data_IF_547516524609
#
_entry.id   IF_547516524609
#
_cell.length_a   1.000
_cell.length_b   1.000
_cell.length_c   1.000
_cell.angle_alpha   90.00
_cell.angle_beta   90.00
_cell.angle_gamma   90.00
#
_symmetry.space_group_name_H-M   'P 1'
#
loop_
_entity.id
_entity.type
_entity.pdbx_description
1 polymer ?
#
# COMPACT_ATOMS: atom_id res chain seq x y z
N UNK A 1 -2.37 6.18 15.43
CA UNK A 1 -1.91 6.16 14.36
C UNK A 1 -0.82 7.37 14.19
N UNK A 2 -0.15 7.58 13.08
CA UNK A 2 1.31 8.98 13.29
C UNK A 2 0.84 9.70 12.64
N UNK A 3 -0.21 9.83 11.91
CA UNK A 3 -1.00 10.77 10.97
C UNK A 3 -2.71 10.89 11.44
N UNK A 4 -3.25 12.41 11.95
CA UNK A 4 -4.07 12.15 11.75
C UNK A 4 -5.64 11.96 10.48
N UNK A 5 -6.49 11.30 11.24
CA UNK A 5 -7.98 11.53 10.19
C UNK A 5 -7.91 12.49 9.53
N UNK A 6 -8.44 11.92 8.26
CA UNK A 6 -9.01 13.11 7.46
C UNK A 6 -10.48 13.12 6.76
N UNK A 7 -11.21 14.16 6.73
CA UNK A 7 -12.66 13.89 6.27
C UNK A 7 -12.67 13.72 4.50
N UNK A 8 -12.60 13.11 3.74
CA UNK A 8 -13.40 12.57 2.65
C UNK A 8 -15.01 12.61 2.43
N UNK A 9 -14.45 13.23 1.03
CA UNK A 9 -16.62 13.05 0.99
C UNK A 9 -17.03 11.48 0.10
N UNK A 10 -17.84 11.11 0.64
CA UNK A 10 -18.28 9.97 0.28
C UNK A 10 -18.56 9.85 -1.53
N UNK A 11 -17.66 8.85 -2.22
CA UNK A 11 -18.40 8.89 -3.67
C UNK A 11 -19.77 7.81 -3.63
N UNK A 12 -20.30 8.20 -4.09
CA UNK A 12 -22.09 7.73 -4.15
C UNK A 12 -22.48 7.77 -5.67
N UNK A 13 -22.32 6.78 -6.44
CA UNK A 13 -22.70 6.31 -7.99
C UNK A 13 -24.31 5.57 -8.17
N UNK A 14 -25.11 5.61 -7.08
CA UNK A 14 -26.31 5.35 -7.11
C UNK A 14 -26.76 6.13 -7.52
N UNK A 15 -28.63 6.27 -7.71
CA UNK A 15 -29.69 7.03 -7.50
C UNK A 15 -30.28 7.16 -6.05
N UNK A 16 -29.65 6.60 -5.09
CA UNK A 16 -30.96 7.06 -4.14
C UNK A 16 -29.69 7.99 -3.30
N UNK A 17 -30.39 9.04 -2.65
CA UNK A 17 -29.52 10.05 -1.67
C UNK A 17 -29.08 9.65 -0.40
N UNK A 18 -27.47 10.70 -0.71
CA UNK A 18 -27.31 9.96 0.69
C UNK A 18 -28.10 10.98 2.36
N UNK A 19 -27.84 10.67 3.00
CA UNK A 19 -28.87 11.73 4.30
C UNK A 19 -27.81 13.19 4.47
N UNK A 20 -28.73 13.88 4.67
CA UNK A 20 -27.94 15.47 4.47
C UNK A 20 -26.68 15.48 5.47
N UNK A 21 -26.79 13.99 6.55
CA UNK A 21 -25.45 14.48 7.27
C UNK A 21 -24.54 13.70 7.32
N UNK A 22 -24.22 12.71 6.02
CA UNK A 22 -23.22 11.93 5.95
C UNK A 22 -22.49 11.86 4.62
N UNK A 23 -22.59 13.40 4.09
CA UNK A 23 -21.66 13.81 3.02
C UNK A 23 -20.22 13.44 3.31
N UNK A 24 -19.38 13.23 4.49
CA UNK A 24 -18.00 13.05 4.45
C UNK A 24 -17.98 12.07 5.59
N UNK A 25 -16.96 11.21 5.66
CA UNK A 25 -16.12 10.40 7.04
C UNK A 25 -14.78 11.17 6.90
N UNK A 26 -14.78 10.23 8.00
CA UNK A 26 -12.97 10.44 8.67
C UNK A 26 -12.33 8.89 7.97
N UNK A 27 -11.41 9.26 7.22
CA UNK A 27 -10.67 8.67 6.88
C UNK A 27 -9.31 8.42 7.25
N UNK A 28 -8.51 7.65 6.98
CA UNK A 28 -7.42 7.17 6.90
C UNK A 28 -6.51 8.04 5.75
N UNK A 29 -5.36 9.28 5.95
CA UNK A 29 -4.55 10.02 5.66
C UNK A 29 -3.67 8.69 4.58
N UNK A 30 -3.44 9.06 3.88
CA UNK A 30 -3.19 8.11 2.36
C UNK A 30 -1.72 8.12 2.68
N UNK A 31 -1.25 8.44 3.69
CA UNK A 31 0.60 8.38 4.00
C UNK A 31 0.39 7.38 5.33
N UNK A 32 -1.05 7.27 5.69
CA UNK A 32 -0.92 6.96 7.23
C UNK A 32 -1.17 5.03 6.50
N UNK A 33 -1.94 5.05 5.16
CA UNK A 33 -2.37 4.02 4.62
C UNK A 33 -1.37 3.16 3.94
N UNK A 34 -0.43 4.03 2.87
CA UNK A 34 1.05 3.58 2.53
C UNK A 34 1.76 2.68 3.77
N UNK A 35 1.85 3.68 4.89
CA UNK A 35 3.31 3.25 5.91
C UNK A 35 3.03 2.27 6.17
N UNK A 36 1.15 1.51 6.74
CA UNK A 36 0.39 0.25 7.25
C UNK A 36 0.46 -0.63 6.32
N UNK A 37 0.52 -0.27 4.88
CA UNK A 37 0.67 -1.43 4.10
C UNK A 37 2.48 -1.77 4.02
N UNK A 38 2.90 -1.12 3.97
CA UNK A 38 5.00 -1.25 3.51
C UNK A 38 5.27 -2.21 5.04
N UNK A 39 4.78 -1.51 6.20
CA UNK A 39 4.98 -2.79 7.30
C UNK A 39 4.00 -4.27 7.31
N UNK A 40 3.09 -4.42 6.55
CA UNK A 40 2.29 -5.37 6.84
C UNK A 40 2.91 -6.30 5.97
N UNK A 41 4.18 -5.56 4.55
CA UNK A 41 4.64 -6.82 4.06
C UNK A 41 5.65 -7.32 5.02
N UNK A 42 6.45 -6.91 6.27
CA UNK A 42 7.60 -7.44 6.87
C UNK A 42 6.86 -8.67 7.60
N UNK A 43 5.39 -7.80 8.20
CA UNK A 43 4.70 -8.45 9.46
C UNK A 43 4.20 -9.59 8.78
N UNK A 44 3.45 -9.95 7.81
CA UNK A 44 2.71 -11.28 7.00
C UNK A 44 3.59 -12.24 7.25
N UNK A 45 3.05 -13.41 7.81
CA UNK A 45 3.75 -14.93 7.09
C UNK A 45 4.14 -15.60 5.86
N UNK A 46 3.08 -14.56 4.84
CA UNK A 46 3.41 -14.77 3.74
C UNK A 46 2.77 -13.64 2.49
N UNK A 47 3.69 -13.48 1.25
CA UNK A 47 3.80 -12.32 0.63
C UNK A 47 2.20 -11.90 0.17
N UNK A 48 1.42 -11.58 0.51
CA UNK A 48 0.06 -10.94 -0.33
C UNK A 48 0.21 -10.21 -1.85
N UNK A 49 -0.01 -10.96 -3.07
CA UNK A 49 -0.08 -9.96 -4.14
C UNK A 49 -0.98 -8.64 -3.91
N UNK A 50 -1.89 -8.28 -3.53
CA UNK A 50 -3.12 -7.20 -3.17
C UNK A 50 -2.11 -6.38 -2.54
N UNK A 51 -1.46 -6.09 -1.69
CA UNK A 51 -0.73 -5.39 -0.75
C UNK A 51 0.68 -4.47 -1.97
N UNK A 52 1.37 -5.51 -2.51
CA UNK A 52 2.18 -5.04 -3.64
C UNK A 52 1.21 -3.84 -5.04
N UNK A 53 -0.03 -4.72 -4.93
CA UNK A 53 -0.67 -4.05 -6.18
C UNK A 53 -1.02 -2.81 -5.36
N UNK A 54 -1.51 -2.45 -4.38
CA UNK A 54 -1.90 -1.30 -3.71
C UNK A 54 -1.06 -0.24 -3.54
N UNK A 55 0.67 -0.70 -2.61
CA UNK A 55 1.39 0.27 -2.96
C UNK A 55 2.00 0.46 -4.19
N UNK A 56 1.65 0.05 -5.14
CA UNK A 56 2.21 0.02 -6.51
C UNK A 56 1.17 1.14 -7.34
N UNK A 57 0.19 0.73 -7.11
CA UNK A 57 -0.96 2.31 -7.46
C UNK A 57 -0.87 3.33 -6.60
N UNK A 58 -0.44 3.31 -5.48
CA UNK A 58 -0.77 4.96 -4.90
C UNK A 58 0.80 5.10 -4.31
N UNK A 59 1.65 4.78 -5.18
CA UNK A 59 3.56 4.96 -4.70
C UNK A 59 3.47 6.76 -5.67
N UNK A 60 2.55 7.03 -6.83
CA UNK A 60 2.87 7.54 -7.40
C UNK A 60 2.47 8.93 -6.89
N UNK A 61 1.26 8.73 -6.36
CA UNK A 61 0.38 10.07 -5.39
C UNK A 61 0.96 10.41 -4.22
N UNK A 62 2.20 10.03 -4.08
CA UNK A 62 3.25 11.00 -2.99
C UNK A 62 4.31 11.40 -3.51
N UNK A 63 4.84 12.94 -3.32
CA UNK A 63 6.16 13.49 -3.58
C UNK A 63 6.94 12.86 -2.69
N UNK A 64 8.19 13.37 -3.01
CA UNK A 64 9.84 12.79 -2.71
C UNK A 64 9.73 13.18 -1.40
N UNK A 65 8.90 14.46 -0.62
CA UNK A 65 8.77 14.92 0.66
C UNK A 65 8.13 14.08 1.66
N UNK A 66 6.69 13.84 0.83
CA UNK A 66 6.17 13.12 1.48
C UNK A 66 6.83 11.29 1.72
N UNK A 67 7.55 11.40 1.29
CA UNK A 67 8.25 9.82 1.15
C UNK A 67 9.75 9.68 2.67
N UNK A 68 9.83 11.30 3.45
CA UNK A 68 10.15 10.89 4.40
C UNK A 68 9.41 11.02 5.49
N UNK A 69 8.07 11.73 5.46
CA UNK A 69 7.00 11.22 6.55
C UNK A 69 6.53 9.51 6.86
N UNK A 70 6.31 9.40 5.56
CA UNK A 70 6.07 8.23 5.21
C UNK A 70 6.95 6.87 5.66
N UNK A 71 8.24 6.96 5.66
CA UNK A 71 9.41 6.55 6.08
C UNK A 71 9.37 6.69 7.61
N UNK A 72 9.15 7.13 8.12
CA UNK A 72 9.03 7.59 9.53
C UNK A 72 7.87 7.52 10.16
N UNK A 73 6.96 6.91 9.71
CA UNK A 73 5.61 6.92 10.06
C UNK A 73 5.61 4.76 9.95
N UNK A 74 6.49 4.72 9.12
CA UNK A 74 6.67 3.03 8.68
C UNK A 74 7.28 2.58 9.81
N UNK A 75 8.28 2.73 10.33
CA UNK A 75 9.50 3.07 11.30
C UNK A 75 9.06 2.87 12.37
N UNK A 76 7.94 3.93 12.96
CA UNK A 76 7.68 3.94 14.41
C UNK A 76 6.59 2.84 14.28
N UNK A 77 6.12 2.72 13.68
CA UNK A 77 4.97 1.11 13.47
C UNK A 77 5.21 -0.19 13.26
N UNK A 78 6.87 -0.06 12.95
CA UNK A 78 7.95 -1.43 13.10
C UNK A 78 8.27 -1.63 14.36
N UNK A 79 8.75 -0.51 14.90
CA UNK A 79 8.80 -0.36 16.32
C UNK A 79 7.79 -0.62 17.23
N UNK A 80 6.50 0.35 16.81
CA UNK A 80 4.98 -0.72 18.53
C UNK A 80 5.09 -2.07 17.76
N UNK A 81 5.12 -2.31 16.84
CA UNK A 81 5.01 -3.99 16.53
C UNK A 81 6.20 -4.97 16.84
N UNK A 82 7.68 -4.51 18.00
CA UNK A 82 8.49 -4.61 18.69
C UNK A 82 9.68 -5.51 16.97
N UNK A 83 9.32 -5.11 15.89
CA UNK A 83 9.91 -4.92 14.14
C UNK A 83 11.17 -4.38 14.16
N UNK A 84 12.52 -4.70 13.36
CA UNK A 84 13.15 -4.03 13.30
C UNK A 84 13.68 -3.47 11.51
N UNK A 85 12.92 -2.51 10.71
CA UNK A 85 13.60 -2.55 9.16
C UNK A 85 15.01 -2.24 9.51
N UNK A 86 15.81 -3.27 8.33
CA UNK A 86 16.98 -3.52 8.38
C UNK A 86 17.46 -3.04 7.27
N UNK A 87 16.46 -3.44 5.61
CA UNK A 87 16.83 -3.12 4.28
C UNK A 87 15.55 -3.83 3.34
N UNK A 88 15.82 -3.27 2.40
CA UNK A 88 14.42 -3.69 1.19
C UNK A 88 14.16 -5.05 1.03
N UNK A 89 15.43 -6.11 1.47
CA UNK A 89 15.20 -7.41 1.24
C UNK A 89 14.03 -7.52 2.16
N UNK A 90 13.58 -7.83 3.30
CA UNK A 90 12.78 -7.30 4.34
C UNK A 90 11.16 -7.31 3.76
N UNK A 91 11.20 -6.59 2.40
CA UNK A 91 9.95 -6.15 1.86
C UNK A 91 9.72 -6.49 0.37
N UNK A 92 10.72 -6.80 0.00
CA UNK A 92 11.16 -7.80 -1.36
C UNK A 92 12.08 -8.46 -2.40
N UNK A 93 12.07 -9.55 -1.54
CA UNK A 93 13.28 -10.59 -2.16
C UNK A 93 12.73 -11.37 -3.19
N UNK A 94 13.87 -12.49 -3.53
CA UNK A 94 13.31 -13.51 -4.45
C UNK A 94 12.60 -14.38 -4.32
N UNK A 95 12.38 -14.44 -3.46
CA UNK A 95 11.17 -15.53 -2.42
C UNK A 95 10.13 -15.00 -2.54
N UNK A 96 9.69 -13.56 -2.59
CA UNK A 96 8.91 -12.99 -2.13
C UNK A 96 8.13 -12.90 -3.86
N UNK A 97 9.57 -11.92 -4.37
CA UNK A 97 8.35 -12.10 -5.82
C UNK A 97 8.10 -13.56 -6.35
N UNK A 98 9.14 -14.19 -6.39
CA UNK A 98 8.51 -15.25 -6.83
C UNK A 98 6.96 -16.12 -6.49
N UNK A 99 6.86 -15.54 -5.37
CA UNK A 99 5.35 -15.97 -4.67
C UNK A 99 4.47 -15.66 -4.94
N UNK A 100 4.45 -13.91 -5.21
CA UNK A 100 3.72 -12.66 -5.87
C UNK A 100 3.61 -12.60 -7.33
N UNK A 101 4.84 -13.45 -7.96
CA UNK A 101 4.50 -13.18 -9.34
C UNK A 101 3.37 -14.70 -9.79
N UNK A 102 3.66 -15.36 -9.79
CA UNK A 102 3.13 -17.22 -9.50
C UNK A 102 1.10 -16.58 -8.70
N UNK A 103 1.22 -16.27 -8.16
CA UNK A 103 -0.55 -15.40 -7.19
C UNK A 103 -0.87 -14.21 -8.13
N UNK A 104 -0.01 -14.05 -8.49
CA UNK A 104 -0.57 -12.33 -8.87
C UNK A 104 -2.13 -12.50 -9.27
N UNK A 105 -2.41 -13.14 -11.07
CA UNK A 105 -3.45 -12.94 -11.41
C UNK A 105 -4.23 -13.53 -10.46
N UNK A 106 -4.36 -14.73 -10.35
CA UNK A 106 -4.94 -15.75 -8.94
C UNK A 106 -5.73 -15.04 -8.07
N UNK A 107 -4.74 -14.03 -7.58
CA UNK A 107 -5.57 -12.89 -6.49
C UNK A 107 -6.00 -11.99 -6.79
N UNK A 108 -5.46 -11.19 -7.73
CA UNK A 108 -6.33 -9.95 -8.35
C UNK A 108 -7.47 -9.71 -9.01
N UNK A 109 -7.69 -10.93 -10.39
CA UNK A 109 -8.62 -11.09 -11.38
C UNK A 109 -10.28 -11.08 -10.74
N UNK A 110 -10.79 -11.20 -9.24
CA UNK A 110 -11.90 -11.07 -9.01
C UNK A 110 -12.05 -9.28 -8.64
N UNK A 111 -11.13 -8.75 -8.59
CA UNK A 111 -11.13 -7.18 -7.65
C UNK A 111 -10.62 -6.02 -8.89
N UNK A 112 -9.78 -6.70 -9.79
CA UNK A 112 -9.13 -5.47 -10.91
C UNK A 112 -9.55 -6.27 -12.68
N UNK A 113 -10.49 -5.55 -13.66
CA UNK A 113 -10.20 -6.46 -14.75
C UNK A 113 -8.93 -6.57 -15.22
N UNK A 114 -8.90 -7.48 -16.18
CA UNK A 114 -7.82 -8.00 -16.83
C UNK A 114 -6.82 -7.11 -17.47
N UNK A 115 -7.32 -6.16 -18.34
CA UNK A 115 -6.59 -4.80 -18.83
C UNK A 115 -6.31 -3.59 -18.13
N UNK A 116 -6.80 -3.48 -16.60
CA UNK A 116 -6.14 -2.67 -15.64
C UNK A 116 -5.57 -3.45 -14.93
N UNK A 117 -5.00 -4.59 -15.14
CA UNK A 117 -3.90 -5.43 -14.30
C UNK A 117 -2.44 -5.12 -14.10
N UNK A 118 -1.44 -4.80 -14.18
CA UNK A 118 -0.58 -4.31 -14.74
C UNK A 118 0.60 -5.48 -14.70
N UNK A 119 1.35 -5.68 -15.21
CA UNK A 119 2.28 -6.67 -15.29
C UNK A 119 3.08 -6.89 -14.25
N UNK A 120 3.24 -8.10 -13.58
CA UNK A 120 3.94 -8.20 -12.09
C UNK A 120 5.15 -8.17 -11.97
N UNK A 121 6.09 -8.31 -12.83
CA UNK A 121 7.37 -7.93 -13.18
C UNK A 121 7.74 -6.31 -12.93
N UNK A 122 7.16 -5.98 -13.98
CA UNK A 122 6.84 -4.09 -13.59
C UNK A 122 6.50 -3.93 -12.31
N UNK A 123 5.67 -4.12 -11.39
CA UNK A 123 5.21 -4.46 -10.15
C UNK A 123 6.38 -4.24 -9.04
N UNK A 124 7.27 -5.74 -9.34
CA UNK A 124 8.22 -5.93 -8.03
C UNK A 124 9.68 -5.17 -8.23
N UNK A 125 9.54 -5.12 -10.24
CA UNK A 125 10.92 -3.91 -10.50
C UNK A 125 10.93 -2.47 -9.99
N UNK A 126 9.65 -1.91 -10.15
CA UNK A 126 9.21 -0.78 -9.55
C UNK A 126 9.14 -0.37 -8.63
N UNK A 127 8.86 -1.17 -7.75
CA UNK A 127 8.87 -1.20 -6.18
C UNK A 127 9.68 -1.72 -5.63
N UNK A 128 10.96 -2.50 -6.23
CA UNK A 128 12.17 -2.54 -5.50
C UNK A 128 13.18 -1.28 -5.68
N UNK A 129 12.46 -0.47 -7.02
CA UNK A 129 13.60 0.74 -7.26
C UNK A 129 13.07 1.42 -6.15
N UNK A 130 11.56 1.68 -5.92
CA UNK A 130 10.52 2.88 -4.76
C UNK A 130 11.45 2.61 -3.36
N UNK A 131 11.56 1.80 -3.05
CA UNK A 131 11.87 1.10 -1.86
C UNK A 131 13.07 1.54 -1.40
N UNK A 132 14.15 1.50 -2.56
CA UNK A 132 15.09 1.10 -2.38
C UNK A 132 16.21 3.26 -2.36
N UNK A 133 14.94 3.57 -3.18
CA UNK A 133 15.19 5.04 -3.41
C UNK A 133 14.66 5.68 -1.88
N UNK A 134 13.58 5.35 -1.48
CA UNK A 134 13.10 5.96 -0.06
C UNK A 134 12.78 5.72 1.08
N UNK A 135 12.99 4.01 1.40
CA UNK A 135 13.23 3.60 2.73
C UNK A 135 14.81 3.18 3.23
#
# INVERSE_FOLDING_TARGET
>A
MVFESELREITHPYSDSLLKETGKISCYNLKEVIAEKIRALVHRSYSAPRDYYDIYNLKNSFKDEDWKEIKSAFLEKMKFKGLEYKNVEQLINDRSAKIINTAWESSLKHQIPKEDLPNVDDVISGLRESFKKYL
#
